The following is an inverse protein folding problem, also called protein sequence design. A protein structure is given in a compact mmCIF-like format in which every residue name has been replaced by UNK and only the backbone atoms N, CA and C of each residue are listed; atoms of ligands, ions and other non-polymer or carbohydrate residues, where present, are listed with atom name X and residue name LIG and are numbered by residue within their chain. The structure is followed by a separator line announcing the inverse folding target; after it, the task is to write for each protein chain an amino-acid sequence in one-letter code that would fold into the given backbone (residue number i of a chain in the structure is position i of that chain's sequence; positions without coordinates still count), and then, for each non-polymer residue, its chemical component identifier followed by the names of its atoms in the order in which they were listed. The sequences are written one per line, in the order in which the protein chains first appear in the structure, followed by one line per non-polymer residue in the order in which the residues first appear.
data_IF_161922697867
#
_entry.id   IF_161922697867
#
_cell.length_a   1.000
_cell.length_b   1.000
_cell.length_c   1.000
_cell.angle_alpha   90.00
_cell.angle_beta   90.00
_cell.angle_gamma   90.00
#
_symmetry.space_group_name_H-M   'P 1'
#
loop_
_entity.id
_entity.type
_entity.pdbx_description
1 polymer ?
#
# COMPACT_ATOMS: atom_id res chain seq x y z
N UNK A 1 0.99 -3.20 0.95
CA UNK A 1 2.15 -1.91 1.55
C UNK A 1 1.78 -0.79 1.22
N UNK A 2 1.97 0.16 2.21
CA UNK A 2 1.90 1.54 1.88
C UNK A 2 3.07 1.99 2.76
N UNK A 3 3.02 3.22 2.12
CA UNK A 3 4.04 4.33 2.64
C UNK A 3 3.11 5.44 3.06
N UNK A 4 3.62 6.46 4.33
CA UNK A 4 3.14 7.61 4.62
C UNK A 4 3.87 7.94 5.79
N UNK A 5 3.47 9.23 6.75
CA UNK A 5 3.89 9.76 7.88
C UNK A 5 2.41 9.22 8.59
N UNK A 6 3.22 7.78 9.55
CA UNK A 6 2.69 7.66 11.14
C UNK A 6 2.59 8.67 12.31
N UNK A 7 1.22 8.28 12.97
CA UNK A 7 1.78 8.62 14.32
C UNK A 7 2.02 7.52 15.13
N UNK A 8 3.29 8.19 15.96
CA UNK A 8 4.56 7.47 16.59
C UNK A 8 3.69 7.68 18.35
N UNK A 9 3.44 6.49 18.82
CA UNK A 9 3.01 6.16 20.31
C UNK A 9 3.73 5.54 21.12
N UNK A 10 4.57 5.54 22.04
CA UNK A 10 5.44 4.67 22.67
C UNK A 10 6.24 4.24 21.77
N UNK A 11 5.92 2.73 20.87
CA UNK A 11 6.62 1.70 20.42
C UNK A 11 5.71 1.42 19.45
N UNK A 12 4.64 2.05 19.07
CA UNK A 12 3.55 1.82 18.64
C UNK A 12 3.23 2.74 17.03
N UNK A 13 2.49 2.53 16.21
CA UNK A 13 2.28 2.98 14.75
C UNK A 13 0.95 3.37 14.61
N UNK A 14 0.19 4.32 14.85
CA UNK A 14 -1.10 4.37 14.29
C UNK A 14 -1.61 5.67 13.01
N UNK A 15 -2.62 5.77 12.70
CA UNK A 15 -3.31 7.06 11.94
C UNK A 15 -3.27 6.00 10.60
N UNK A 16 -3.64 7.04 9.53
CA UNK A 16 -4.27 6.97 8.21
C UNK A 16 -3.60 6.30 7.15
N UNK A 17 -2.00 6.10 7.32
CA UNK A 17 -0.77 5.48 7.08
C UNK A 17 -0.89 4.25 7.33
N UNK A 18 -1.13 3.76 8.93
CA UNK A 18 -1.39 2.30 9.05
C UNK A 18 -3.01 1.49 8.51
N UNK A 19 -3.62 1.94 8.95
CA UNK A 19 -5.02 1.57 8.30
C UNK A 19 -5.06 1.86 6.76
N UNK A 20 -4.56 2.34 6.52
CA UNK A 20 -4.13 1.58 4.59
C UNK A 20 -3.41 0.55 4.60
N UNK A 21 -2.26 0.82 5.18
CA UNK A 21 -1.46 -0.61 4.85
C UNK A 21 -2.41 -1.89 5.38
N UNK A 22 -3.08 -2.02 6.78
CA UNK A 22 -3.68 -3.12 6.84
C UNK A 22 -4.77 -3.72 5.78
N UNK A 23 -5.72 -2.34 5.25
CA UNK A 23 -6.57 -2.50 4.11
C UNK A 23 -6.23 -2.84 2.63
N UNK A 24 -4.46 -2.57 2.18
CA UNK A 24 -4.22 -2.98 1.51
C UNK A 24 -3.71 -4.53 1.65
N UNK A 25 -3.25 -5.05 2.67
CA UNK A 25 -2.81 -6.40 3.02
C UNK A 25 -3.80 -7.01 2.77
N UNK A 26 -5.15 -6.97 3.46
CA UNK A 26 -6.01 -7.69 3.70
C UNK A 26 -6.88 -7.92 2.49
N UNK A 27 -6.55 -7.14 1.27
CA UNK A 27 -7.03 -7.35 -0.50
C UNK A 27 -6.19 -8.58 -1.06
N UNK A 28 -5.07 -8.25 -0.14
CA UNK A 28 -3.93 -9.18 -1.45
C UNK A 28 -4.58 -10.60 -1.14
N UNK A 29 -4.82 -11.64 -2.59
CA UNK A 29 -4.18 -12.60 -2.31
C UNK A 29 -3.53 -13.41 -2.32
N UNK A 30 -3.14 -15.09 -1.52
CA UNK A 30 -2.41 -15.66 -1.49
C UNK A 30 -0.95 -15.72 -2.38
N UNK A 31 0.01 -15.60 -2.35
CA UNK A 31 1.23 -15.24 -2.69
C UNK A 31 1.59 -13.66 -3.75
N UNK A 32 0.32 -12.98 -3.31
CA UNK A 32 0.04 -12.03 -3.91
C UNK A 32 0.73 -10.25 -3.13
N UNK A 33 1.39 -9.59 -3.99
CA UNK A 33 2.11 -8.56 -3.45
C UNK A 33 1.65 -7.09 -3.63
N UNK A 34 0.28 -6.39 -3.14
CA UNK A 34 -0.37 -5.37 -3.91
C UNK A 34 0.12 -4.04 -2.52
N UNK A 35 0.43 -3.05 -3.46
CA UNK A 35 0.95 -1.78 -3.28
C UNK A 35 0.17 -0.54 -3.40
N UNK A 36 0.60 0.21 -2.45
CA UNK A 36 0.15 2.09 -2.86
C UNK A 36 0.70 2.39 -3.60
N UNK A 37 0.07 3.59 -4.94
CA UNK A 37 1.21 4.19 -5.72
C UNK A 37 2.66 4.68 -5.33
N UNK A 38 1.48 5.51 -3.89
CA UNK A 38 3.33 6.05 -3.33
C UNK A 38 4.67 5.20 -3.29
N UNK A 39 4.12 3.61 -2.66
CA UNK A 39 5.05 2.84 -2.89
C UNK A 39 5.99 2.48 -4.12
N UNK A 40 4.99 2.59 -4.84
CA UNK A 40 5.74 2.53 -6.26
C UNK A 40 6.36 3.91 -7.01
N UNK A 41 6.43 4.71 -6.20
CA UNK A 41 6.68 6.24 -6.87
C UNK A 41 8.07 6.07 -6.06
N UNK A 42 8.12 5.96 -4.80
CA UNK A 42 9.56 5.77 -4.17
C UNK A 42 10.31 4.89 -4.41
N UNK A 43 9.88 3.48 -5.26
CA UNK A 43 11.11 3.13 -5.32
C UNK A 43 11.11 2.86 -7.54
N UNK A 44 11.15 3.79 -7.80
CA UNK A 44 11.04 4.20 -9.53
C UNK A 44 12.90 3.81 -9.65
N UNK A 45 12.45 3.52 -10.72
CA UNK A 45 14.28 3.14 -11.01
C UNK A 45 14.66 2.06 -10.78
N UNK A 46 13.87 0.76 -9.81
CA UNK A 46 14.89 -0.21 -9.11
C UNK A 46 14.41 -1.60 -9.86
N UNK A 47 14.00 -1.48 -10.62
CA UNK A 47 13.43 -2.79 -11.38
C UNK A 47 12.99 -3.50 -10.87
N UNK A 48 12.02 -3.07 -10.29
CA UNK A 48 10.51 -3.47 -9.83
C UNK A 48 9.63 -3.57 -11.03
N UNK A 49 8.92 -4.80 -11.17
CA UNK A 49 7.36 -4.98 -12.32
C UNK A 49 6.02 -4.37 -11.36
N UNK A 50 5.56 -3.73 -12.19
CA UNK A 50 4.32 -3.16 -11.52
C UNK A 50 2.97 -3.65 -12.49
N UNK A 51 2.30 -4.34 -11.79
CA UNK A 51 1.16 -4.31 -12.77
C UNK A 51 0.02 -3.77 -12.29
N UNK A 52 -1.47 -3.02 -13.12
CA UNK A 52 -2.19 -2.05 -12.39
C UNK A 52 -3.00 -3.10 -11.58
N UNK A 53 -3.70 -2.69 -10.47
CA UNK A 53 -4.69 -3.12 -9.96
C UNK A 53 -5.63 -2.60 -9.29
N UNK A 54 -6.05 -1.03 -10.44
CA UNK A 54 -7.01 -0.53 -10.52
C UNK A 54 -7.22 0.43 -9.17
N UNK A 55 -8.25 0.82 -8.99
CA UNK A 55 -8.50 2.04 -7.50
C UNK A 55 -9.13 1.32 -6.80
N UNK A 56 -9.32 1.54 -5.18
CA UNK A 56 -9.56 0.75 -4.49
C UNK A 56 -9.93 1.84 -3.40
N UNK A 57 -11.41 1.91 -2.94
CA UNK A 57 -11.82 2.73 -1.70
C UNK A 57 -11.22 1.41 -0.57
N UNK A 58 -10.21 2.51 0.37
CA UNK A 58 -10.33 1.30 1.99
C UNK A 58 -11.36 2.02 3.24
N UNK A 59 -11.79 1.07 3.55
CA UNK A 59 -12.64 0.98 4.36
C UNK A 59 -12.01 2.16 5.52
N UNK A 60 -12.60 2.63 6.17
CA UNK A 60 -12.58 3.84 7.37
C UNK A 60 -11.42 4.97 6.61
N UNK A 61 -11.43 5.11 5.51
CA UNK A 61 -10.85 5.93 5.01
C UNK A 61 -11.92 6.81 3.69
N UNK A 62 -11.75 8.40 4.02
CA UNK A 62 -12.29 9.17 2.29
C UNK A 62 -11.76 8.66 1.19
N UNK A 63 -10.67 8.39 1.47
CA UNK A 63 -9.58 8.09 0.01
C UNK A 63 -9.50 7.33 -1.08
N UNK A 64 -9.53 7.05 -2.41
CA UNK A 64 -9.50 6.48 -2.79
C UNK A 64 -7.95 5.99 -3.35
N UNK A 65 -7.29 4.52 -3.09
CA UNK A 65 -6.00 4.34 -3.18
C UNK A 65 -5.86 3.73 -4.68
N UNK A 66 -5.09 4.51 -5.64
CA UNK A 66 -4.62 3.06 -6.46
C UNK A 66 -3.57 2.58 -5.94
N UNK A 67 -3.75 0.96 -6.47
CA UNK A 67 -2.74 -0.27 -6.20
C UNK A 67 -2.44 -0.80 -7.34
N UNK A 68 -1.00 -1.44 -6.98
CA UNK A 68 -0.52 -2.35 -8.25
C UNK A 68 -0.17 -3.21 -7.61
N UNK A 69 -0.11 -4.55 -7.71
CA UNK A 69 0.92 -5.95 -8.02
C UNK A 69 2.05 -5.91 -8.15
N UNK A 70 2.75 -6.25 -7.24
CA UNK A 70 4.27 -6.57 -7.87
C UNK A 70 4.43 -7.36 -7.61
N UNK A 71 5.57 -7.88 -9.02
CA UNK A 71 5.99 -9.16 -9.15
C UNK A 71 7.56 -9.13 -9.77
N UNK A 72 8.31 -10.30 -9.03
CA UNK A 72 9.51 -10.18 -8.67
C UNK A 72 10.23 -11.42 -9.87
N UNK A 73 11.07 -10.81 -10.79
CA UNK A 73 11.69 -11.32 -12.03
C UNK A 73 12.46 -13.37 -10.88
#
# INVERSE_FOLDING_TARGET
MNAGEPVVDEDDLFGTSVIAAAHIASKAAGGQMLVANVVRELVAGKGFFFHDAGEHALQGLDEIVRLCDVSLT
#
